data_IF_069446596293
#
_entry.id   IF_069446596293
#
_cell.length_a   1.000
_cell.length_b   1.000
_cell.length_c   1.000
_cell.angle_alpha   90.00
_cell.angle_beta   90.00
_cell.angle_gamma   90.00
#
_symmetry.space_group_name_H-M   'P 1'
#
loop_
_entity.id
_entity.type
_entity.pdbx_description
1 polymer ?
#
# COMPACT_ATOMS: atom_id res chain seq x y z
N UNK A 1 5.81 24.06 -0.18
CA UNK A 1 5.91 25.15 1.03
C UNK A 1 7.39 25.11 1.05
N UNK A 2 8.50 25.91 0.87
CA UNK A 2 10.00 26.18 1.03
C UNK A 2 10.47 26.83 2.09
N UNK A 3 11.01 26.88 3.37
CA UNK A 3 11.82 27.31 4.08
C UNK A 3 11.90 28.73 3.37
N UNK A 4 12.56 29.47 4.83
CA UNK A 4 12.74 30.92 4.04
C UNK A 4 14.42 30.89 3.38
N UNK A 5 14.93 29.92 3.00
CA UNK A 5 15.95 29.71 2.37
C UNK A 5 16.18 28.73 1.03
N UNK A 6 15.12 28.44 0.57
CA UNK A 6 14.90 27.64 -0.62
C UNK A 6 15.59 26.17 -0.50
N UNK A 7 15.71 25.40 0.35
CA UNK A 7 16.26 24.45 0.66
C UNK A 7 14.73 23.68 0.54
N UNK A 8 14.60 22.74 -0.62
CA UNK A 8 13.75 21.54 -0.72
C UNK A 8 14.09 20.34 0.01
N UNK A 9 12.99 20.13 0.95
CA UNK A 9 13.22 19.05 2.19
C UNK A 9 12.90 17.68 1.08
N UNK A 10 13.63 17.21 0.67
CA UNK A 10 13.54 15.31 0.25
C UNK A 10 14.13 14.87 0.74
N UNK A 11 13.08 14.19 2.04
CA UNK A 11 13.65 13.39 2.86
C UNK A 11 13.55 11.87 2.41
N UNK A 12 13.80 11.20 2.09
CA UNK A 12 13.53 9.42 1.46
C UNK A 12 12.73 8.70 2.79
N UNK A 13 11.24 9.54 2.72
CA UNK A 13 11.23 8.57 3.87
C UNK A 13 10.57 7.36 3.90
N UNK A 14 10.84 6.52 5.10
CA UNK A 14 11.14 4.88 5.09
C UNK A 14 9.56 4.65 4.65
N UNK A 15 9.90 2.85 4.60
CA UNK A 15 8.50 2.45 4.14
C UNK A 15 7.21 2.41 5.26
N UNK A 16 6.13 2.94 4.86
CA UNK A 16 5.24 2.82 5.64
C UNK A 16 4.69 1.24 5.73
N UNK A 17 4.99 0.15 7.30
CA UNK A 17 4.61 -0.87 7.33
C UNK A 17 2.97 -0.74 7.80
N UNK A 18 2.89 -2.41 7.47
CA UNK A 18 1.11 -2.51 7.61
C UNK A 18 0.51 -2.39 8.77
N UNK A 19 0.92 -2.11 9.90
CA UNK A 19 1.11 -1.33 11.49
C UNK A 19 1.01 0.01 11.25
N UNK A 20 1.51 0.66 10.70
CA UNK A 20 1.47 2.01 10.19
C UNK A 20 0.21 2.53 9.29
N UNK A 21 -0.48 1.60 8.07
CA UNK A 21 -1.68 1.87 8.05
C UNK A 21 -2.85 1.32 8.35
N UNK A 22 -2.59 0.55 9.26
CA UNK A 22 -3.42 0.70 10.55
C UNK A 22 -3.69 1.33 11.50
N UNK A 23 -2.69 2.24 12.04
CA UNK A 23 -3.21 3.34 12.64
C UNK A 23 -3.23 4.52 11.63
N UNK A 24 -2.96 4.92 10.82
CA UNK A 24 -3.23 5.63 9.41
C UNK A 24 -5.11 5.29 9.47
N UNK A 25 -5.23 4.48 8.77
CA UNK A 25 -6.73 4.06 9.30
C UNK A 25 -7.85 4.61 10.53
N UNK A 26 -7.25 4.29 11.47
CA UNK A 26 -7.53 4.95 13.43
C UNK A 26 -7.70 6.06 13.48
N UNK A 27 -6.54 7.06 12.60
CA UNK A 27 -5.83 8.40 13.28
C UNK A 27 -5.96 9.03 12.33
N UNK A 28 -6.10 8.37 11.22
CA UNK A 28 -6.39 9.70 10.02
C UNK A 28 -7.42 10.51 9.68
N UNK A 29 -8.61 10.34 10.06
CA UNK A 29 -10.12 11.09 9.99
C UNK A 29 -10.74 10.61 8.91
N UNK A 30 -11.42 11.33 8.29
CA UNK A 30 -12.13 11.40 6.89
C UNK A 30 -11.25 10.25 5.95
N UNK A 31 -9.97 10.96 6.20
CA UNK A 31 -8.82 10.30 5.20
C UNK A 31 -8.67 8.88 5.63
N UNK A 32 -8.40 8.63 6.56
CA UNK A 32 -8.77 7.06 7.00
C UNK A 32 -9.50 6.10 6.85
N UNK A 33 -10.85 6.98 7.60
CA UNK A 33 -12.45 6.12 6.68
C UNK A 33 -12.15 6.02 4.94
N UNK A 34 -11.97 6.98 4.20
CA UNK A 34 -11.80 6.68 2.69
C UNK A 34 -11.03 5.41 2.84
N UNK A 35 -9.76 4.97 3.27
CA UNK A 35 -8.82 3.74 2.99
C UNK A 35 -9.43 3.00 3.47
N UNK A 36 -10.27 2.68 4.70
CA UNK A 36 -10.51 1.69 5.21
C UNK A 36 -11.50 1.15 3.82
N UNK A 37 -13.21 2.08 3.60
CA UNK A 37 -13.79 2.22 2.38
C UNK A 37 -13.17 1.68 1.36
N UNK A 38 -12.18 2.15 0.89
CA UNK A 38 -11.57 1.19 -0.53
C UNK A 38 -11.21 0.04 -0.31
N UNK A 39 -10.21 -0.52 0.77
CA UNK A 39 -9.79 -1.90 1.12
C UNK A 39 -11.33 -2.39 1.03
N UNK A 40 -12.21 -2.41 1.61
CA UNK A 40 -13.69 -2.78 1.29
C UNK A 40 -14.52 -2.84 0.23
N UNK A 41 -14.09 -1.96 -0.83
CA UNK A 41 -14.68 -1.92 -1.80
C UNK A 41 -13.33 -2.85 -2.87
N UNK A 42 -12.20 -2.84 -2.93
CA UNK A 42 -11.42 -3.71 -3.67
C UNK A 42 -11.81 -5.43 -2.76
N UNK A 43 -11.83 -5.56 -1.86
CA UNK A 43 -12.31 -6.97 -0.63
C UNK A 43 -13.65 -7.65 -1.73
N UNK A 44 -14.86 -6.48 -2.13
CA UNK A 44 -15.57 -6.50 -2.74
C UNK A 44 -15.28 -7.15 -4.32
N UNK A 45 -14.47 -6.65 -5.09
CA UNK A 45 -13.91 -6.62 -6.19
C UNK A 45 -13.20 -7.67 -6.57
N UNK A 46 -12.30 -8.20 -5.42
CA UNK A 46 -11.35 -9.31 -5.12
C UNK A 46 -12.57 -10.64 -5.16
N UNK A 47 -13.46 -10.61 -4.41
CA UNK A 47 -14.56 -11.69 -4.12
C UNK A 47 -15.43 -11.85 -5.33
N UNK A 48 -15.75 -10.91 -5.95
CA UNK A 48 -16.56 -11.20 -6.53
C UNK A 48 -16.06 -11.82 -8.14
N UNK A 49 -14.35 -11.39 -8.42
CA UNK A 49 -13.65 -11.42 -9.35
C UNK A 49 -13.11 -13.24 -9.08
N UNK A 50 -13.36 -13.43 -7.79
CA UNK A 50 -13.26 -15.16 -7.27
C UNK A 50 -14.11 -16.19 -7.48
N UNK A 51 -16.17 -15.28 -6.97
CA UNK A 51 -16.70 -16.30 -7.33
C UNK A 51 -16.92 -16.86 -8.99
N UNK A 52 -17.23 -15.28 -9.56
CA UNK A 52 -16.82 -15.14 -11.36
C UNK A 52 -15.91 -16.33 -11.78
N UNK A 53 -14.98 -16.47 -11.44
CA UNK A 53 -13.86 -17.89 -11.57
C UNK A 53 -13.82 -18.83 -11.17
N UNK A 54 -14.69 -18.62 -10.18
CA UNK A 54 -15.03 -20.57 -9.45
C UNK A 54 -16.37 -21.02 -10.54
N UNK A 55 -17.28 -19.98 -10.68
CA UNK A 55 -18.27 -20.27 -11.64
C UNK A 55 -18.06 -20.97 -13.07
N UNK A 56 -16.63 -19.89 -13.91
CA UNK A 56 -16.09 -20.46 -14.97
C UNK A 56 -15.48 -21.74 -15.09
N UNK A 57 -14.37 -22.20 -14.14
CA UNK A 57 -14.07 -23.21 -14.03
C UNK A 57 -14.94 -24.25 -13.98
N UNK A 58 -15.94 -24.25 -13.12
CA UNK A 58 -17.32 -25.04 -12.87
C UNK A 58 -17.78 -25.25 -14.31
N UNK A 59 -18.12 -24.57 -14.73
CA UNK A 59 -19.43 -24.26 -16.17
C UNK A 59 -17.87 -25.14 -17.37
N UNK A 60 -16.44 -24.60 -17.20
CA UNK A 60 -15.80 -25.59 -18.28
C UNK A 60 -15.85 -26.86 -17.67
N UNK A 61 -14.84 -27.20 -16.76
CA UNK A 61 -14.96 -28.37 -16.52
C UNK A 61 -16.34 -29.42 -16.73
N UNK A 62 -17.40 -28.84 -16.64
CA UNK A 62 -18.84 -29.17 -17.13
C UNK A 62 -18.78 -30.02 -18.36
N UNK A 63 -18.40 -29.20 -19.00
CA UNK A 63 -18.03 -29.43 -20.89
C UNK A 63 -16.56 -30.31 -20.98
N UNK A 64 -15.83 -31.10 -20.57
CA UNK A 64 -14.91 -32.01 -20.60
C UNK A 64 -14.00 -31.13 -21.56
N UNK A 65 -13.55 -29.87 -21.52
CA UNK A 65 -12.84 -29.16 -22.22
C UNK A 65 -11.55 -29.39 -21.79
N UNK A 66 -10.60 -28.91 -23.12
CA UNK A 66 -9.45 -29.14 -22.52
C UNK A 66 -8.59 -27.99 -21.24
N UNK A 67 -7.44 -28.39 -20.63
CA UNK A 67 -7.10 -27.38 -19.51
C UNK A 67 -6.75 -25.73 -20.28
N UNK A 68 -5.79 -26.12 -21.11
CA UNK A 68 -5.82 -24.75 -22.08
C UNK A 68 -7.19 -23.65 -21.86
N UNK A 69 -8.13 -24.43 -22.54
CA UNK A 69 -9.51 -23.79 -22.22
C UNK A 69 -9.97 -23.50 -21.03
N UNK A 70 -9.51 -23.97 -19.70
CA UNK A 70 -10.02 -23.81 -18.86
C UNK A 70 -8.88 -22.43 -17.96
N UNK A 71 -7.75 -22.26 -18.63
CA UNK A 71 -6.31 -21.37 -18.43
C UNK A 71 -7.01 -20.28 -18.88
N UNK A 72 -7.62 -19.65 -20.21
CA UNK A 72 -8.27 -18.68 -20.99
C UNK A 72 -9.04 -18.23 -20.64
N UNK A 73 -10.04 -19.09 -19.59
CA UNK A 73 -11.70 -19.00 -19.26
C UNK A 73 -11.16 -18.19 -18.03
N UNK A 74 -10.04 -18.72 -17.37
CA UNK A 74 -9.76 -18.03 -15.84
C UNK A 74 -9.46 -16.72 -15.89
N UNK A 75 -8.67 -16.25 -16.75
CA UNK A 75 -7.94 -14.90 -17.10
C UNK A 75 -9.63 -13.93 -17.40
N UNK A 76 -10.35 -14.57 -18.66
CA UNK A 76 -11.36 -13.92 -18.53
C UNK A 76 -12.45 -13.93 -17.95
N UNK A 77 -12.89 -14.86 -16.91
CA UNK A 77 -13.79 -14.41 -15.53
C UNK A 77 -13.26 -13.87 -14.36
N UNK A 78 -12.17 -13.64 -14.29
CA UNK A 78 -11.45 -13.04 -13.29
C UNK A 78 -11.66 -11.50 -13.85
N UNK A 79 -11.27 -10.90 -14.73
CA UNK A 79 -10.99 -9.46 -15.16
C UNK A 79 -12.55 -9.34 -14.90
N UNK A 80 -13.76 -10.21 -15.96
CA UNK A 80 -15.26 -10.01 -15.95
C UNK A 80 -15.93 -9.46 -14.82
N UNK A 81 -15.22 -10.69 -13.68
CA UNK A 81 -15.30 -10.47 -12.17
C UNK A 81 -15.09 -9.08 -11.37
N UNK A 82 -13.53 -8.64 -11.59
CA UNK A 82 -13.14 -7.85 -10.98
C UNK A 82 -13.31 -6.28 -11.42
N UNK A 83 -13.88 -6.23 -12.85
CA UNK A 83 -14.37 -5.19 -13.71
C UNK A 83 -15.80 -4.85 -13.14
N UNK A 84 -16.87 -6.01 -12.93
CA UNK A 84 -18.29 -6.09 -12.00
C UNK A 84 -18.34 -5.54 -10.65
N UNK A 85 -16.94 -6.47 -9.91
CA UNK A 85 -17.13 -6.16 -8.98
C UNK A 85 -16.33 -4.40 -8.14
N UNK A 86 -15.67 -3.62 -9.30
CA UNK A 86 -15.11 -2.61 -8.94
C UNK A 86 -16.42 -1.36 -9.34
N UNK A 87 -17.19 -1.94 -10.37
CA UNK A 87 -18.21 -0.91 -10.77
C UNK A 87 -19.30 -0.96 -10.10
N UNK A 88 -19.81 -1.99 -9.01
CA UNK A 88 -20.61 -1.96 -8.05
C UNK A 88 -20.56 -1.88 -5.99
N UNK A 89 -18.89 -1.61 -6.12
CA UNK A 89 -17.86 -1.51 -4.97
C UNK A 89 -18.30 0.21 -4.95
N UNK A 90 -18.41 0.90 -5.64
CA UNK A 90 -18.90 2.26 -5.00
C UNK A 90 -20.59 2.78 -4.57
N UNK A 91 -21.31 1.62 -5.05
CA UNK A 91 -22.67 1.79 -5.27
C UNK A 91 -22.86 1.70 -3.34
N UNK A 92 -22.62 0.26 -3.15
CA UNK A 92 -22.32 -0.09 -1.88
C UNK A 92 -21.58 0.44 -1.06
N UNK A 93 -20.27 0.80 -0.99
CA UNK A 93 -19.55 1.97 0.04
C UNK A 93 -18.99 2.88 -0.56
N UNK A 94 -19.68 3.98 -0.06
CA UNK A 94 -19.52 5.30 -0.66
C UNK A 94 -18.38 6.12 -0.80
N UNK A 95 -17.84 6.53 -1.48
CA UNK A 95 -16.30 7.38 -1.32
C UNK A 95 -16.86 8.36 -0.13
N UNK A 96 -16.00 8.46 0.88
CA UNK A 96 -16.38 10.07 1.77
C UNK A 96 -15.25 10.95 1.14
N UNK A 97 -14.33 10.41 0.65
CA UNK A 97 -13.12 11.41 0.08
C UNK A 97 -11.92 11.05 -1.50
N UNK A 98 -12.32 12.38 -1.69
CA UNK A 98 -11.21 11.81 -2.90
C UNK A 98 -10.11 11.09 -2.90
N UNK A 99 -9.36 10.02 -3.74
CA UNK A 99 -8.68 8.82 -3.85
C UNK A 99 -7.23 9.73 -4.16
N UNK A 100 -7.05 10.77 -4.80
CA UNK A 100 -5.91 11.40 -4.68
C UNK A 100 -5.89 12.36 -3.36
N UNK A 101 -6.34 12.59 -2.77
CA UNK A 101 -6.37 13.74 -1.47
C UNK A 101 -5.99 13.04 -0.25
N UNK A 102 -6.47 11.55 -0.37
CA UNK A 102 -6.22 10.93 0.58
C UNK A 102 -4.91 9.70 0.55
N UNK A 103 -4.34 10.35 -0.71
CA UNK A 103 -3.16 9.31 -1.12
C UNK A 103 -2.00 10.35 -1.14
N UNK A 104 -2.39 11.34 -0.85
CA UNK A 104 -1.76 12.45 -0.67
C UNK A 104 -1.44 12.48 1.21
N UNK A 105 -2.56 12.81 1.44
CA UNK A 105 -2.89 12.85 2.99
C UNK A 105 -2.68 11.83 4.24
N UNK A 106 -2.26 10.64 3.35
CA UNK A 106 -1.35 9.30 4.01
C UNK A 106 0.04 9.71 4.08
N UNK A 107 0.95 10.27 3.22
CA UNK A 107 2.17 10.68 2.58
C UNK A 107 2.41 11.99 3.53
N UNK A 108 1.68 12.73 3.69
CA UNK A 108 1.84 13.89 4.72
C UNK A 108 1.88 13.34 6.26
N UNK A 109 1.01 12.79 6.63
CA UNK A 109 0.33 12.00 7.87
C UNK A 109 1.65 11.00 8.40
N UNK A 110 2.24 9.83 7.32
CA UNK A 110 3.69 9.57 7.75
C UNK A 110 4.50 10.37 7.36
N UNK A 111 4.59 11.55 6.89
CA UNK A 111 5.95 12.42 6.97
C UNK A 111 6.04 12.96 8.73
N UNK A 112 4.97 13.28 9.28
CA UNK A 112 4.90 13.83 10.68
C UNK A 112 4.68 12.65 10.99
N UNK A 113 4.70 11.78 11.47
CA UNK A 113 5.36 10.47 12.29
C UNK A 113 6.47 10.59 12.46
N UNK A 114 6.87 9.95 11.18
CA UNK A 114 8.35 10.11 11.00
C UNK A 114 9.10 11.42 11.52
N UNK A 115 8.78 12.27 11.76
CA UNK A 115 8.95 13.71 11.96
C UNK A 115 9.10 13.86 13.47
N UNK A 116 8.54 13.16 14.11
CA UNK A 116 8.47 13.05 15.52
C UNK A 116 9.77 12.38 16.25
N UNK A 117 9.99 11.64 15.44
CA UNK A 117 11.60 10.41 16.28
C UNK A 117 12.72 11.39 15.30
N UNK A 118 12.47 12.41 14.54
CA UNK A 118 13.83 13.09 13.93
C UNK A 118 14.93 13.67 15.43
N UNK A 119 16.01 13.08 14.92
CA UNK A 119 17.08 14.31 16.14
C UNK A 119 17.46 15.33 15.33
N UNK A 120 16.62 15.90 15.82
CA UNK A 120 17.28 17.91 14.91
C UNK A 120 18.82 18.40 15.65
N UNK A 121 19.57 17.14 16.36
CA UNK A 121 20.81 18.02 17.14
C UNK A 121 21.56 17.60 16.08
N UNK A 122 21.40 16.67 14.97
CA UNK A 122 22.28 16.48 13.76
C UNK A 122 22.13 17.56 12.64
N UNK A 123 22.01 18.18 12.31
CA UNK A 123 22.03 19.43 11.26
C UNK A 123 23.51 20.26 11.55
N UNK A 124 23.78 19.52 10.25
CA UNK A 124 25.56 20.11 9.85
C UNK A 124 24.92 20.30 8.14
N UNK A 125 24.87 21.19 7.67
CA UNK A 125 25.59 21.84 6.68
C UNK A 125 24.02 22.40 5.34
N UNK A 126 24.09 22.60 4.47
CA UNK A 126 23.51 23.26 3.10
C UNK A 126 22.12 21.98 3.33
N UNK A 127 22.61 20.76 3.35
CA UNK A 127 21.49 19.75 2.73
C UNK A 127 20.88 18.58 4.13
N UNK A 128 19.75 18.60 4.55
CA UNK A 128 19.48 18.02 5.48
C UNK A 128 19.26 16.60 4.97
N UNK A 129 20.36 15.47 5.55
CA UNK A 129 20.11 13.95 5.77
C UNK A 129 19.53 13.38 6.86
N UNK A 130 18.56 13.62 7.49
CA UNK A 130 18.14 12.70 8.59
C UNK A 130 18.27 11.77 8.44
N UNK A 131 19.36 10.71 9.10
CA UNK A 131 19.48 9.21 9.62
C UNK A 131 18.04 8.80 10.09
N UNK A 132 17.12 7.85 9.27
CA UNK A 132 15.99 7.79 10.45
C UNK A 132 16.35 6.49 11.13
N UNK A 133 16.49 6.45 12.51
CA UNK A 133 17.09 5.35 13.44
C UNK A 133 16.47 4.23 13.44
N UNK A 134 16.13 3.94 12.41
CA UNK A 134 15.52 2.46 12.23
C UNK A 134 15.66 1.32 10.78
N UNK A 135 16.54 2.22 10.15
CA UNK A 135 17.18 1.89 8.74
C UNK A 135 18.33 0.93 8.89
N UNK A 136 18.25 -0.41 9.70
CA UNK A 136 18.75 -1.08 9.56
C UNK A 136 18.05 -2.75 8.63
N UNK A 137 18.54 -1.96 6.95
CA UNK A 137 18.54 -2.41 6.14
C UNK A 137 18.42 -3.77 6.42
N UNK A 138 17.78 -5.00 6.15
CA UNK A 138 18.33 -6.23 6.24
C UNK A 138 19.56 -7.15 5.52
N UNK A 139 19.60 -6.09 4.94
CA UNK A 139 21.43 -6.15 4.11
C UNK A 139 22.68 -5.91 5.48
N UNK A 140 22.62 -5.28 6.36
CA UNK A 140 23.81 -4.86 7.54
C UNK A 140 23.84 -5.78 8.23
N UNK A 141 22.56 -6.51 8.11
CA UNK A 141 22.72 -7.74 9.44
C UNK A 141 23.73 -8.92 9.13
N UNK A 142 23.88 -9.02 8.03
CA UNK A 142 24.46 -10.27 7.00
C UNK A 142 26.18 -9.94 7.57
N UNK A 143 26.15 -8.74 6.98
CA UNK A 143 27.92 -8.22 7.33
C UNK A 143 28.72 -8.43 8.63
N UNK A 144 27.84 -7.86 9.15
CA UNK A 144 28.07 -7.81 10.77
C UNK A 144 28.44 -9.05 11.26
N UNK A 145 27.61 -10.18 11.07
CA UNK A 145 27.69 -11.20 11.59
C UNK A 145 28.65 -12.51 10.58
N UNK A 146 29.48 -12.27 9.60
CA UNK A 146 30.55 -12.64 9.24
C UNK A 146 32.02 -11.86 9.60
N UNK A 147 31.87 -10.97 10.00
CA UNK A 147 33.18 -10.02 10.69
C UNK A 147 33.32 -10.57 12.41
N UNK A 148 31.93 -11.19 13.07
CA UNK A 148 32.18 -11.47 14.04
C UNK A 148 32.40 -12.97 14.52
N UNK A 149 32.21 -14.07 13.23
CA UNK A 149 33.12 -15.10 13.53
C UNK A 149 34.35 -15.60 12.91
N UNK A 150 34.87 -14.81 12.77
CA UNK A 150 36.68 -14.45 12.14
C UNK A 150 37.56 -13.75 13.09
N UNK A 151 37.50 -13.28 14.19
CA UNK A 151 38.32 -12.92 15.54
C UNK A 151 38.70 -13.85 16.27
#
# INVERSE_FOLDING_TARGET
>A
MTGKDGKVLVADLPMMYPKDLLRFEKEGGVWGQQYCVRRQQLTLAVGAAAFSTLLGIGYVRRRRNTGFVVFSTFTGFTVLGFCLGATLSPIIYPNVASNRETSMMRRVWWAKECAKHWDYSQMDGNSWHAAHPHDRLPQQLKDNNEECATA
#
